data_IF_512024321505
#
_entry.id   IF_512024321505
#
_cell.length_a   1.000
_cell.length_b   1.000
_cell.length_c   1.000
_cell.angle_alpha   90.00
_cell.angle_beta   90.00
_cell.angle_gamma   90.00
#
_symmetry.space_group_name_H-M   'P 1'
#
loop_
_entity.id
_entity.type
_entity.pdbx_description
1 polymer ?
#
# COMPACT_ATOMS: atom_id res chain seq x y z
N UNK A 1 22.66 5.75 -4.56
CA UNK A 1 22.65 6.24 -5.92
C UNK A 1 20.78 5.11 -6.60
N UNK A 2 20.23 6.37 -6.55
CA UNK A 2 18.82 5.88 -6.65
C UNK A 2 18.87 4.76 -8.27
N UNK A 3 18.63 4.12 -8.04
CA UNK A 3 17.98 2.73 -9.16
C UNK A 3 16.25 3.37 -9.73
N UNK A 4 16.33 2.91 -10.66
CA UNK A 4 15.24 3.91 -11.68
C UNK A 4 14.96 2.50 -12.50
N UNK A 5 13.80 1.71 -11.51
CA UNK A 5 13.19 0.94 -12.93
C UNK A 5 12.54 1.79 -14.01
N UNK A 6 12.30 2.78 -13.78
CA UNK A 6 11.48 3.40 -14.35
C UNK A 6 11.61 3.86 -15.83
N UNK A 7 10.22 3.48 -16.52
CA UNK A 7 9.63 4.17 -17.50
C UNK A 7 8.89 4.85 -17.28
N UNK A 8 8.60 6.26 -17.41
CA UNK A 8 7.30 6.87 -16.78
C UNK A 8 6.37 6.13 -17.36
N UNK A 9 6.03 5.80 -17.95
CA UNK A 9 5.04 5.13 -18.63
C UNK A 9 4.53 3.77 -17.93
N UNK A 10 4.92 3.21 -17.78
CA UNK A 10 4.82 1.88 -16.91
C UNK A 10 4.46 1.75 -15.39
N UNK A 11 3.21 1.44 -15.11
CA UNK A 11 2.41 1.65 -14.22
C UNK A 11 3.26 0.91 -12.48
N UNK A 12 4.09 -0.33 -13.51
CA UNK A 12 4.31 -1.42 -12.92
C UNK A 12 5.84 -0.62 -12.17
N UNK A 13 6.82 0.11 -13.63
CA UNK A 13 7.90 0.49 -13.44
C UNK A 13 8.08 1.47 -11.82
N UNK A 14 7.27 2.23 -12.36
CA UNK A 14 6.64 3.47 -11.22
C UNK A 14 6.51 2.72 -10.47
N UNK A 15 5.77 2.28 -9.87
CA UNK A 15 5.35 1.52 -9.01
C UNK A 15 6.82 0.91 -7.43
N UNK A 16 7.56 0.13 -8.38
CA UNK A 16 8.64 -0.56 -8.02
C UNK A 16 9.84 0.41 -7.44
N UNK A 17 9.51 1.30 -8.82
CA UNK A 17 10.67 3.04 -8.11
C UNK A 17 10.61 3.45 -7.00
N UNK A 18 9.22 3.65 -6.75
CA UNK A 18 8.84 3.81 -5.62
C UNK A 18 8.57 3.19 -4.23
N UNK A 19 9.01 1.95 -4.69
CA UNK A 19 8.16 1.19 -3.50
C UNK A 19 9.59 0.07 -3.28
N UNK A 20 10.79 0.35 -3.13
CA UNK A 20 11.84 -0.07 -3.62
C UNK A 20 12.36 -0.85 -1.80
N UNK A 21 10.85 -0.48 -0.73
CA UNK A 21 10.30 -0.72 0.27
C UNK A 21 10.10 -2.29 0.55
N UNK A 22 10.16 -3.26 1.43
CA UNK A 22 9.62 -4.18 1.68
C UNK A 22 8.28 -3.77 2.35
N UNK A 23 8.41 -3.08 3.36
CA UNK A 23 6.71 -2.31 4.09
C UNK A 23 5.90 -2.09 3.01
N UNK A 24 6.34 -1.64 1.79
CA UNK A 24 5.17 -1.04 0.82
C UNK A 24 4.52 -2.47 -0.01
N UNK A 25 5.56 -3.28 -0.14
CA UNK A 25 4.71 -4.19 -0.60
C UNK A 25 3.70 -5.25 0.19
N UNK A 26 4.92 -4.93 1.32
CA UNK A 26 3.72 -5.92 2.65
C UNK A 26 2.32 -5.48 3.14
N UNK A 27 2.07 -4.26 3.09
CA UNK A 27 1.19 -3.16 2.88
C UNK A 27 -0.02 -3.37 1.99
N UNK A 28 0.63 -3.79 0.55
CA UNK A 28 -0.06 -4.11 -0.67
C UNK A 28 -0.97 -5.31 -0.65
N UNK A 29 0.01 -6.42 -0.08
CA UNK A 29 -0.36 -7.50 0.20
C UNK A 29 -1.46 -7.56 1.23
N UNK A 30 -1.09 -7.03 2.17
CA UNK A 30 -2.27 -7.29 3.37
C UNK A 30 -3.58 -6.50 2.80
N UNK A 31 -3.71 -5.61 2.06
CA UNK A 31 -4.96 -4.89 1.29
C UNK A 31 -5.60 -5.78 0.31
N UNK A 32 -4.46 -6.54 -0.18
CA UNK A 32 -5.20 -7.71 -1.30
C UNK A 32 -6.29 -8.95 -0.52
N UNK A 33 -5.66 -8.68 0.60
CA UNK A 33 -6.68 -10.13 1.58
C UNK A 33 -7.89 -9.77 2.24
N UNK A 34 -7.82 -8.32 2.46
CA UNK A 34 -8.99 -7.89 3.04
C UNK A 34 -9.92 -6.49 2.19
N UNK A 35 -10.72 -6.48 2.27
CA UNK A 35 -11.54 -5.48 1.85
C UNK A 35 -11.39 -4.35 2.09
N UNK A 36 -10.90 -3.53 3.24
CA UNK A 36 -10.42 -3.03 4.19
C UNK A 36 -9.58 -2.66 5.70
N UNK A 37 -8.57 -2.12 5.94
CA UNK A 37 -8.01 -2.39 7.07
C UNK A 37 -8.19 -0.95 7.47
N UNK A 38 -8.20 -1.08 9.13
CA UNK A 38 -7.54 0.36 9.59
C UNK A 38 -6.12 0.03 9.78
N UNK A 39 -5.89 1.93 10.94
CA UNK A 39 -4.27 1.89 10.73
C UNK A 39 -3.86 0.66 11.78
N UNK A 40 -4.42 0.28 13.18
CA UNK A 40 -4.21 -0.69 13.90
C UNK A 40 -4.09 -1.49 13.30
N UNK A 41 -5.06 -2.41 12.46
CA UNK A 41 -4.70 -3.66 11.71
C UNK A 41 -3.42 -3.88 10.75
N UNK A 42 -3.18 -3.08 10.32
CA UNK A 42 -2.24 -2.97 9.58
C UNK A 42 -0.46 -2.88 10.70
N UNK A 43 -0.88 -2.01 11.48
CA UNK A 43 0.10 -2.38 12.66
C UNK A 43 0.43 -3.88 13.38
N UNK A 44 -0.74 -3.79 13.31
CA UNK A 44 -0.71 -5.31 14.03
C UNK A 44 -0.25 -6.48 13.54
N UNK A 45 -0.78 -5.98 11.86
CA UNK A 45 -0.46 -6.84 10.78
C UNK A 45 1.14 -7.19 10.91
N UNK A 46 1.97 -6.18 10.35
CA UNK A 46 2.95 -6.12 10.15
C UNK A 46 4.22 -5.50 11.08
N UNK A 47 4.17 -6.78 11.38
CA UNK A 47 5.00 -6.66 13.02
C UNK A 47 6.19 -6.27 12.77
N UNK A 48 7.11 -4.81 13.49
CA UNK A 48 7.96 -5.04 13.22
C UNK A 48 8.27 -3.13 12.31
N UNK A 49 7.22 -2.84 11.81
CA UNK A 49 6.90 -1.54 11.17
C UNK A 49 6.38 -0.37 12.06
N UNK A 50 7.56 0.34 12.50
CA UNK A 50 6.91 1.73 12.97
C UNK A 50 5.98 2.49 12.76
N UNK A 51 5.18 3.04 13.69
CA UNK A 51 4.14 3.71 12.92
C UNK A 51 4.52 4.98 12.21
N UNK A 52 5.46 5.50 11.87
CA UNK A 52 6.08 6.58 11.31
C UNK A 52 6.29 6.15 9.50
N UNK A 53 6.67 5.23 10.06
CA UNK A 53 6.97 4.09 8.74
C UNK A 53 5.62 3.80 8.01
N UNK A 54 5.09 3.04 8.54
CA UNK A 54 3.80 2.65 8.16
C UNK A 54 3.15 4.08 7.57
N UNK A 55 2.95 4.95 8.04
CA UNK A 55 2.18 6.30 7.65
C UNK A 55 2.64 7.00 6.81
N UNK A 56 3.83 6.53 6.43
CA UNK A 56 4.85 7.24 5.44
C UNK A 56 4.56 6.62 3.98
N UNK A 57 4.21 4.97 3.87
CA UNK A 57 4.48 4.45 3.48
C UNK A 57 2.54 4.47 2.43
N UNK A 58 1.92 4.63 3.20
CA UNK A 58 0.45 4.87 2.84
C UNK A 58 0.09 6.19 2.44
N UNK A 59 0.95 6.90 2.74
CA UNK A 59 0.69 8.51 2.20
C UNK A 59 1.20 8.51 0.46
N UNK A 60 2.35 7.52 0.26
CA UNK A 60 2.97 7.85 -0.92
C UNK A 60 2.30 6.63 -1.55
N UNK A 61 1.43 5.78 -1.33
CA UNK A 61 0.38 4.77 -1.88
C UNK A 61 -0.67 5.56 -2.37
N UNK A 62 -1.16 6.56 -1.46
CA UNK A 62 -2.50 7.12 -1.45
C UNK A 62 -2.37 8.07 -2.91
N UNK A 63 -0.89 8.69 -2.78
CA UNK A 63 -0.13 9.78 -3.92
C UNK A 63 -0.40 8.90 -5.17
N UNK A 64 0.01 7.45 -5.29
CA UNK A 64 0.56 6.53 -6.51
C UNK A 64 -1.42 6.47 -7.19
N UNK A 65 -2.58 6.52 -5.89
CA UNK A 65 -3.34 6.26 -6.24
C UNK A 65 -3.61 4.83 -6.68
N UNK A 66 -2.82 4.62 -5.77
CA UNK A 66 -3.26 2.76 -5.31
C UNK A 66 -4.15 2.56 -3.98
N UNK A 67 -3.63 2.99 -3.08
CA UNK A 67 -4.65 2.90 -1.80
C UNK A 67 -5.62 4.19 -1.52
N UNK A 68 -6.54 4.16 -0.92
CA UNK A 68 -7.33 5.64 0.01
C UNK A 68 -7.73 4.95 1.02
N UNK A 69 -8.35 6.47 1.66
CA UNK A 69 -8.41 6.29 3.27
C UNK A 69 -10.03 6.49 2.64
N UNK A 70 -10.76 5.92 3.93
CA UNK A 70 -12.36 5.92 3.74
C UNK A 70 -12.85 6.09 5.16
N UNK A 71 -13.64 7.14 4.86
CA UNK A 71 -14.22 7.40 6.60
C UNK A 71 -15.00 6.46 6.72
N UNK A 72 -15.19 5.34 7.86
CA UNK A 72 -16.18 4.67 8.53
C UNK A 72 -16.89 4.89 9.44
N UNK A 73 -16.32 5.97 10.20
CA UNK A 73 -16.52 6.44 11.86
C UNK A 73 -16.71 7.87 11.73
N UNK A 74 -17.96 8.10 11.98
CA UNK A 74 -17.38 10.09 11.95
C UNK A 74 -17.41 10.89 13.41
N UNK A 75 -17.94 10.17 14.27
CA UNK A 75 -17.75 10.73 16.02
C UNK A 75 -17.07 9.13 16.87
N UNK A 76 -16.02 9.12 17.57
CA UNK A 76 -14.95 10.32 16.57
C UNK A 76 -14.64 9.70 15.47
N UNK A 77 -13.75 10.83 14.29
CA UNK A 77 -13.40 10.01 12.76
C UNK A 77 -12.39 9.11 13.11
N UNK A 78 -12.57 8.14 12.12
CA UNK A 78 -12.01 6.82 11.74
C UNK A 78 -11.90 6.28 10.52
N UNK A 79 -10.92 6.22 10.13
CA UNK A 79 -10.15 6.02 9.01
C UNK A 79 -10.06 4.80 8.47
N UNK A 80 -10.44 4.05 7.28
CA UNK A 80 -9.75 2.61 6.95
C UNK A 80 -9.08 3.18 5.70
N UNK A 81 -8.39 1.91 5.36
CA UNK A 81 -7.43 2.08 3.89
C UNK A 81 -7.87 0.92 2.96
N UNK A 82 -7.92 0.94 1.67
CA UNK A 82 -8.58 -0.04 1.03
C UNK A 82 -7.80 0.61 -0.23
N UNK A 83 -7.47 -1.13 -1.23
CA UNK A 83 -6.94 -0.53 -2.30
C UNK A 83 -8.16 0.01 -3.61
N UNK A 84 -7.42 0.90 -4.10
CA UNK A 84 -8.37 1.60 -5.60
C UNK A 84 -8.44 0.75 -6.76
N UNK A 85 -9.32 0.80 -7.46
CA UNK A 85 -9.20 0.21 -8.93
C UNK A 85 -8.11 -0.13 -9.24
N UNK A 86 -7.02 0.99 -9.26
CA UNK A 86 -5.18 0.83 -9.75
C UNK A 86 -5.06 -0.19 -9.05
N UNK A 87 -5.14 -0.20 -7.59
CA UNK A 87 -4.45 -1.00 -6.40
C UNK A 87 -4.69 -2.01 -7.15
N UNK A 88 -6.15 -2.81 -7.08
CA UNK A 88 -5.82 -3.88 -7.30
C UNK A 88 -5.63 -4.31 -8.24
N UNK A 89 -5.03 -4.18 -9.58
CA UNK A 89 -4.26 -4.36 -10.38
C UNK A 89 -2.67 -5.15 -10.12
N UNK A 90 -2.08 -4.57 -8.89
CA UNK A 90 -1.18 -5.34 -8.43
C UNK A 90 -1.57 -6.50 -8.05
N UNK A 91 -2.66 -6.83 -7.98
CA UNK A 91 -2.68 -8.61 -7.94
C UNK A 91 -1.87 -9.63 -8.05
N UNK A 92 -2.02 -9.39 -9.34
CA UNK A 92 -1.48 -10.82 -10.33
C UNK A 92 0.14 -10.88 -10.16
N UNK A 93 0.56 -9.53 -9.90
CA UNK A 93 2.21 -9.19 -9.57
C UNK A 93 2.60 -9.66 -8.00
N UNK A 94 1.63 -9.68 -6.89
CA UNK A 94 2.08 -9.92 -6.09
C UNK A 94 1.69 -11.95 -5.64
N UNK A 95 0.87 -12.08 -6.27
CA UNK A 95 0.66 -13.75 -6.86
C UNK A 95 1.65 -14.69 -7.49
N UNK A 96 2.26 -13.69 -8.30
CA UNK A 96 3.48 -14.48 -9.11
C UNK A 96 4.78 -14.60 -7.76
N UNK A 97 4.99 -13.24 -7.46
CA UNK A 97 6.13 -12.91 -6.15
C UNK A 97 5.70 -14.25 -5.14
N UNK A 98 4.11 -14.99 -4.78
CA UNK A 98 4.12 -15.53 -4.15
C UNK A 98 5.04 -17.08 -4.32
N UNK A 99 4.57 -17.28 -6.11
CA UNK A 99 4.66 -18.68 -6.37
C UNK A 99 5.90 -19.33 -5.87
#
# INVERSE_FOLDING_TARGET
>A
MARSYSDPHCPIACALDQIGEKWTLLILRDLTRHPSRRFQDLIESLKGCAPNTLSARLSSLEEMGLVERRLYEQHPPRMEYLLTAKGREVRPMLKALRA
#
